data_IF_648892289537
#
_entry.id   IF_648892289537
#
_cell.length_a   1.000
_cell.length_b   1.000
_cell.length_c   1.000
_cell.angle_alpha   90.00
_cell.angle_beta   90.00
_cell.angle_gamma   90.00
#
_symmetry.space_group_name_H-M   'P 1'
#
loop_
_entity.id
_entity.type
_entity.pdbx_description
1 polymer ?
#
# COMPACT_ATOMS: atom_id res chain seq x y z
N UNK A 1 4.23 -13.58 -22.22
CA UNK A 1 4.89 -13.73 -21.30
C UNK A 1 5.38 -12.50 -20.81
N UNK A 2 4.87 -11.87 -19.57
CA UNK A 2 5.42 -10.73 -18.77
C UNK A 2 6.59 -10.54 -18.30
N UNK A 3 7.43 -10.03 -19.45
CA UNK A 3 8.94 -9.66 -19.27
C UNK A 3 8.52 -8.21 -19.02
N UNK A 4 9.45 -7.38 -18.09
CA UNK A 4 9.37 -6.42 -18.10
C UNK A 4 10.19 -5.63 -19.21
N UNK A 5 9.80 -4.50 -19.57
CA UNK A 5 11.00 -4.03 -20.93
C UNK A 5 11.28 -3.04 -20.92
N UNK A 6 12.31 -2.18 -21.17
CA UNK A 6 13.00 -0.83 -20.82
C UNK A 6 11.51 -0.07 -21.08
N UNK A 7 10.98 0.18 -22.03
CA UNK A 7 9.95 1.03 -21.98
C UNK A 7 8.91 1.00 -20.71
N UNK A 8 8.79 -0.43 -19.86
CA UNK A 8 8.18 -0.92 -18.69
C UNK A 8 9.28 0.28 -17.91
N UNK A 9 9.96 0.13 -17.37
CA UNK A 9 11.26 0.90 -16.44
C UNK A 9 10.75 1.88 -16.94
N UNK A 10 10.84 2.70 -18.09
CA UNK A 10 11.15 4.16 -18.09
C UNK A 10 9.56 5.03 -17.31
N UNK A 11 8.62 3.99 -17.54
CA UNK A 11 7.35 4.66 -16.59
C UNK A 11 7.45 4.22 -15.19
N UNK A 12 7.76 3.11 -14.80
CA UNK A 12 7.30 2.29 -13.81
C UNK A 12 8.38 3.47 -12.79
N UNK A 13 9.73 3.70 -13.25
CA UNK A 13 10.35 3.88 -12.23
C UNK A 13 10.17 5.68 -11.71
N UNK A 14 9.70 6.67 -12.93
CA UNK A 14 9.15 7.90 -12.14
C UNK A 14 7.93 7.72 -11.86
N UNK A 15 7.31 6.89 -11.81
CA UNK A 15 5.61 6.35 -11.33
C UNK A 15 6.18 5.97 -9.88
N UNK A 16 7.10 5.14 -9.35
CA UNK A 16 7.56 4.71 -8.23
C UNK A 16 8.17 5.86 -7.37
N UNK A 17 9.03 6.99 -8.08
CA UNK A 17 9.21 8.37 -7.52
C UNK A 17 8.46 8.97 -6.80
N UNK A 18 6.84 9.59 -7.87
CA UNK A 18 5.77 9.90 -7.64
C UNK A 18 5.33 9.45 -6.21
N UNK A 19 5.12 8.12 -6.46
CA UNK A 19 4.27 7.32 -5.47
C UNK A 19 4.63 7.41 -4.10
N UNK A 20 6.77 7.62 -3.86
CA UNK A 20 7.26 7.49 -2.78
C UNK A 20 7.05 9.46 -2.57
N UNK A 21 7.20 9.88 -3.27
CA UNK A 21 6.97 11.94 -3.07
C UNK A 21 5.47 12.09 -2.54
N UNK A 22 4.65 11.03 -2.61
CA UNK A 22 3.42 11.29 -2.17
C UNK A 22 3.26 11.08 -0.72
N UNK A 23 3.81 10.10 -0.23
CA UNK A 23 4.23 9.72 1.29
C UNK A 23 4.28 11.18 2.21
N UNK A 24 5.45 11.97 1.54
CA UNK A 24 6.02 13.16 2.25
C UNK A 24 4.26 14.00 2.50
N UNK A 25 3.99 13.90 1.13
CA UNK A 25 2.58 14.63 0.81
C UNK A 25 1.82 14.36 2.15
N UNK A 26 1.41 13.59 2.40
CA UNK A 26 0.42 12.60 2.95
C UNK A 26 0.91 13.40 4.57
N UNK A 27 1.93 12.69 4.93
CA UNK A 27 2.79 13.32 5.90
C UNK A 27 2.43 14.94 6.26
N UNK A 28 2.67 15.60 5.29
CA UNK A 28 2.48 17.11 5.88
C UNK A 28 0.79 17.55 5.94
N UNK A 29 0.16 16.85 5.46
CA UNK A 29 -1.50 17.02 5.26
C UNK A 29 -2.34 16.60 6.58
N UNK A 30 -1.63 15.43 7.20
CA UNK A 30 -2.11 14.86 8.30
C UNK A 30 -1.22 15.97 9.70
N UNK A 31 0.09 16.36 9.34
CA UNK A 31 0.43 17.26 9.97
C UNK A 31 0.00 18.62 10.26
N UNK A 32 -0.84 19.12 8.98
CA UNK A 32 -1.48 20.45 8.90
C UNK A 32 -2.98 19.87 9.49
N UNK A 33 -3.69 18.88 9.19
CA UNK A 33 -5.05 18.30 9.84
C UNK A 33 -5.74 18.92 8.43
N UNK A 34 -5.00 19.06 7.51
CA UNK A 34 -5.53 19.74 5.75
C UNK A 34 -6.92 18.57 5.32
N UNK A 35 -8.06 18.64 6.31
CA UNK A 35 -8.49 17.19 5.47
C UNK A 35 -9.36 17.51 3.75
N UNK A 36 -9.66 18.37 3.39
CA UNK A 36 -9.68 18.52 1.84
C UNK A 36 -8.87 17.69 0.81
N UNK A 37 -7.52 18.44 1.56
CA UNK A 37 -6.11 17.75 1.07
C UNK A 37 -5.66 16.48 1.18
N UNK A 38 -6.07 15.97 2.14
CA UNK A 38 -5.85 14.22 2.79
C UNK A 38 -6.64 13.70 2.04
N UNK A 39 -8.42 13.83 1.98
CA UNK A 39 -9.18 13.26 1.24
C UNK A 39 -9.11 12.83 -0.09
N UNK A 40 -8.27 14.08 -1.41
CA UNK A 40 -7.83 14.03 -2.22
C UNK A 40 -7.00 13.08 -2.58
N UNK A 41 -5.86 13.30 -1.59
CA UNK A 41 -4.21 12.54 -1.79
C UNK A 41 -5.16 10.94 -1.23
N UNK A 42 -6.02 10.64 -0.52
CA UNK A 42 -6.38 9.37 -0.41
C UNK A 42 -6.95 8.63 -1.18
N UNK A 43 -8.02 9.45 -1.80
CA UNK A 43 -8.85 8.60 -3.28
C UNK A 43 -7.31 8.46 -4.43
N UNK A 44 -6.85 8.86 -4.91
CA UNK A 44 -5.24 9.08 -5.72
C UNK A 44 -4.61 7.96 -5.28
N UNK A 45 -3.99 7.73 -4.22
CA UNK A 45 -2.98 7.01 -3.42
C UNK A 45 -2.95 5.80 -3.78
N UNK A 46 -3.97 5.34 -3.61
CA UNK A 46 -4.40 3.68 -3.56
C UNK A 46 -3.81 3.17 -5.42
N UNK A 47 -4.94 4.47 -6.15
CA UNK A 47 -4.82 4.10 -7.73
C UNK A 47 -3.09 4.09 -8.34
N UNK A 48 -2.30 5.46 -7.54
CA UNK A 48 -0.76 5.14 -8.02
C UNK A 48 -0.04 3.84 -7.74
N UNK A 49 -0.34 3.23 -6.24
CA UNK A 49 -0.01 2.20 -6.07
C UNK A 49 0.01 1.15 -6.33
N UNK A 50 -1.53 0.66 -6.94
CA UNK A 50 -1.81 -0.07 -7.61
C UNK A 50 -1.31 -0.44 -9.45
N UNK A 51 -0.60 0.76 -9.68
CA UNK A 51 -0.05 1.08 -11.06
C UNK A 51 1.67 0.35 -10.66
N UNK A 52 1.64 0.74 -9.65
CA UNK A 52 3.43 0.89 -9.18
C UNK A 52 3.61 -0.93 -8.73
N UNK A 53 2.63 -1.19 -8.33
CA UNK A 53 2.25 -2.96 -8.29
C UNK A 53 2.48 -3.94 -9.37
N UNK A 54 1.90 -3.23 -10.17
CA UNK A 54 1.40 -3.91 -11.45
C UNK A 54 2.72 -4.51 -12.38
N UNK A 55 3.43 -3.01 -12.36
CA UNK A 55 4.67 -3.08 -13.17
C UNK A 55 5.59 -3.56 -12.45
N UNK A 56 5.76 -4.27 -10.79
CA UNK A 56 6.54 -4.69 -9.91
C UNK A 56 6.08 -6.07 -10.33
N UNK A 57 4.69 -6.46 -10.80
CA UNK A 57 4.59 -8.00 -10.94
C UNK A 57 5.40 -8.34 -12.32
N UNK A 58 5.90 -8.18 -13.38
CA UNK A 58 6.16 -8.16 -13.85
C UNK A 58 7.96 -8.23 -14.09
N UNK A 59 8.59 -8.14 -12.86
CA UNK A 59 9.74 -8.10 -12.32
C UNK A 59 9.90 -9.77 -12.09
N UNK A 60 8.74 -10.37 -11.31
CA UNK A 60 8.49 -11.32 -10.33
C UNK A 60 8.76 -13.21 -11.46
N UNK A 61 9.20 -14.06 -11.04
CA UNK A 61 9.16 -15.75 -11.70
C UNK A 61 7.50 -15.92 -11.76
N UNK A 62 7.41 -16.32 -12.96
CA UNK A 62 6.10 -17.14 -13.36
C UNK A 62 5.52 -17.57 -11.37
N UNK A 63 5.81 -18.25 -10.58
CA UNK A 63 5.29 -18.82 -9.88
C UNK A 63 5.33 -17.92 -8.45
N UNK A 64 6.12 -16.49 -8.31
CA UNK A 64 5.86 -15.64 -7.39
C UNK A 64 4.30 -14.51 -7.99
N UNK A 65 4.55 -14.70 -9.36
CA UNK A 65 3.56 -13.70 -9.68
C UNK A 65 2.25 -14.45 -9.84
N UNK A 66 2.33 -15.84 -9.90
CA UNK A 66 1.12 -16.43 -10.11
C UNK A 66 0.06 -16.10 -7.86
N UNK A 67 1.83 -16.29 -7.45
CA UNK A 67 1.34 -16.19 -5.46
C UNK A 67 0.86 -14.86 -5.68
N UNK A 68 1.17 -13.77 -6.42
CA UNK A 68 1.14 -12.33 -5.74
C UNK A 68 -0.22 -11.59 -6.55
N UNK A 69 -0.50 -12.30 -7.64
CA UNK A 69 -1.90 -11.89 -8.54
C UNK A 69 -3.06 -12.21 -8.11
N UNK A 70 -3.74 -12.63 -7.22
CA UNK A 70 -4.70 -12.74 -6.54
C UNK A 70 -5.07 -11.97 -5.54
N UNK A 71 -3.81 -11.84 -4.64
CA UNK A 71 -3.71 -10.69 -3.59
C UNK A 71 -3.16 -9.02 -4.34
N UNK A 72 -2.70 -8.72 -5.54
CA UNK A 72 -2.78 -7.78 -5.85
C UNK A 72 -4.59 -7.36 -6.70
N UNK A 73 -5.05 -8.28 -7.10
CA UNK A 73 -6.77 -7.82 -7.34
C UNK A 73 -7.81 -7.70 -5.92
N UNK A 74 -7.21 -8.53 -4.95
CA UNK A 74 -8.04 -8.17 -3.93
C UNK A 74 -7.68 -6.48 -3.23
N UNK A 75 -6.19 -6.59 -3.04
CA UNK A 75 -5.88 -5.09 -3.18
C UNK A 75 -6.50 -3.79 -4.03
N UNK A 76 -6.71 -4.56 -5.55
CA UNK A 76 -7.08 -3.46 -6.54
C UNK A 76 -8.47 -3.20 -5.71
N UNK A 77 -9.31 -4.24 -5.37
CA UNK A 77 -10.92 -3.99 -5.38
C UNK A 77 -11.04 -3.02 -4.23
N UNK A 78 -10.32 -3.40 -3.45
CA UNK A 78 -10.22 -2.57 -2.23
C UNK A 78 -9.71 -1.34 -2.68
N UNK A 79 -8.73 -0.60 -3.28
CA UNK A 79 -8.35 0.84 -3.47
C UNK A 79 -8.97 1.22 -4.36
N UNK A 80 -9.76 1.06 -5.13
CA UNK A 80 -11.51 1.25 -5.57
C UNK A 80 -12.28 1.49 -4.78
N UNK A 81 -12.98 0.93 -3.95
CA UNK A 81 -13.23 1.30 -2.98
C UNK A 81 -13.14 2.09 -1.94
N UNK A 82 -11.96 2.16 -1.37
CA UNK A 82 -11.37 3.06 -0.54
C UNK A 82 -11.39 4.79 -1.08
N UNK A 83 -10.87 4.83 -2.68
CA UNK A 83 -10.75 6.02 -3.55
C UNK A 83 -11.89 6.35 -3.33
N UNK A 84 -13.27 5.25 -4.01
CA UNK A 84 -14.52 5.98 -3.95
C UNK A 84 -14.73 6.79 -2.57
N UNK A 85 -14.95 5.66 -1.82
CA UNK A 85 -14.91 6.65 -0.20
C UNK A 85 -14.39 8.08 0.13
N UNK A 86 -13.40 7.63 -0.02
CA UNK A 86 -12.61 9.13 0.59
C UNK A 86 -12.68 10.39 -0.50
N UNK A 87 -13.07 10.48 -2.12
CA UNK A 87 -13.87 11.17 -2.27
C UNK A 87 -15.42 11.58 -1.97
N UNK A 88 -16.17 10.69 -1.74
CA UNK A 88 -17.48 10.69 -0.82
C UNK A 88 -17.18 11.43 0.18
N UNK A 89 -16.79 11.01 0.38
CA UNK A 89 -16.14 11.80 2.31
C UNK A 89 -15.83 13.24 2.29
N UNK A 90 -14.75 13.76 1.19
CA UNK A 90 -14.07 14.60 1.26
C UNK A 90 -15.97 15.65 0.40
N UNK A 91 -16.38 14.93 -0.75
CA UNK A 91 -17.58 16.09 -0.81
C UNK A 91 -18.50 16.09 0.15
N UNK A 92 -19.20 15.13 1.19
CA UNK A 92 -19.80 15.39 2.11
C UNK A 92 -19.00 16.30 3.13
N UNK A 93 -17.74 16.55 3.72
CA UNK A 93 -16.80 17.28 4.40
C UNK A 93 -17.13 16.59 6.07
N UNK A 94 -16.89 14.95 5.44
CA UNK A 94 -17.15 13.94 6.73
C UNK A 94 -15.30 13.78 7.25
N UNK A 95 -15.35 13.25 8.00
CA UNK A 95 -13.91 12.31 8.59
C UNK A 95 -14.27 11.24 8.14
N UNK A 96 -13.01 10.44 7.39
CA UNK A 96 -12.81 9.03 6.75
C UNK A 96 -12.71 7.94 8.00
N UNK A 97 -13.44 7.74 8.91
CA UNK A 97 -12.85 6.75 10.37
C UNK A 97 -13.16 5.52 10.02
N UNK A 98 -14.64 5.46 9.33
CA UNK A 98 -14.83 4.17 9.04
C UNK A 98 -14.01 2.88 7.91
N UNK A 99 -13.03 3.30 7.16
CA UNK A 99 -12.24 2.55 6.26
C UNK A 99 -11.46 2.03 6.39
N UNK A 100 -11.03 2.47 7.86
CA UNK A 100 -9.73 1.63 8.25
C UNK A 100 -9.81 0.36 8.08
N UNK A 101 -10.50 -0.27 8.73
CA UNK A 101 -10.33 -1.88 8.80
C UNK A 101 -10.34 -2.74 7.33
N UNK A 102 -10.86 -2.49 6.51
CA UNK A 102 -10.63 -2.92 5.12
C UNK A 102 -9.33 -2.65 4.43
N UNK A 103 -8.85 -1.10 4.88
CA UNK A 103 -7.96 -0.46 4.13
C UNK A 103 -6.46 -1.59 4.79
N UNK A 104 -6.35 -1.67 5.99
CA UNK A 104 -5.44 -1.91 6.75
C UNK A 104 -5.25 -3.46 6.60
N UNK A 105 -6.63 -4.22 6.38
CA UNK A 105 -6.55 -5.85 6.28
C UNK A 105 -6.00 -6.40 4.89
N UNK A 106 -6.66 -5.50 4.29
CA UNK A 106 -6.28 -6.06 2.44
C UNK A 106 -4.48 -5.45 2.29
N UNK A 107 -4.31 -4.04 2.69
CA UNK A 107 -3.15 -3.75 2.35
C UNK A 107 -1.80 -5.31 3.36
N UNK A 108 -2.28 -5.35 4.76
CA UNK A 108 -1.20 -6.44 5.72
C UNK A 108 -1.75 -7.48 5.06
N UNK A 109 -2.48 -7.85 4.50
CA UNK A 109 -2.63 -9.13 3.69
C UNK A 109 -1.74 -9.28 2.24
N UNK A 110 -1.91 -7.90 1.91
CA UNK A 110 -0.57 -8.49 0.29
C UNK A 110 1.17 -8.04 1.38
N UNK A 111 1.09 -7.26 2.20
CA UNK A 111 2.19 -7.01 2.52
C UNK A 111 3.16 -8.28 3.26
N UNK A 112 2.16 -8.91 4.30
CA UNK A 112 1.83 -10.56 4.52
C UNK A 112 3.05 -11.49 3.08
N UNK A 113 2.08 -11.84 2.07
CA UNK A 113 2.35 -12.51 0.87
C UNK A 113 3.37 -12.22 0.68
N UNK A 114 3.68 -10.75 0.44
CA UNK A 114 4.51 -10.32 -0.68
C UNK A 114 6.15 -10.58 0.13
N UNK A 115 6.44 -11.36 1.56
CA UNK A 115 7.31 -11.44 2.04
C UNK A 115 8.23 -12.86 1.29
N UNK A 116 6.85 -13.46 0.94
CA UNK A 116 7.48 -14.64 -0.47
C UNK A 116 7.30 -14.43 -1.45
N UNK A 117 6.09 -13.64 -2.02
CA UNK A 117 5.97 -13.33 -3.49
C UNK A 117 7.23 -12.69 -4.03
N UNK A 118 8.08 -11.26 -3.63
CA UNK A 118 9.18 -10.87 -4.02
C UNK A 118 10.26 -11.41 -3.58
N UNK A 119 10.59 -12.95 -3.30
CA UNK A 119 11.75 -13.20 -3.02
C UNK A 119 12.99 -13.12 -3.53
N UNK A 120 12.84 -13.19 -5.41
CA UNK A 120 13.84 -12.91 -5.71
C UNK A 120 14.33 -11.94 -6.13
N UNK A 121 13.41 -10.98 -5.85
CA UNK A 121 13.64 -9.18 -6.49
C UNK A 121 13.92 -8.32 -5.23
N UNK A 122 13.65 -8.76 -4.17
CA UNK A 122 13.57 -7.88 -2.70
C UNK A 122 14.88 -8.24 -1.76
N UNK A 123 15.61 -7.89 -1.32
CA UNK A 123 16.59 -7.66 -0.94
C UNK A 123 15.77 -8.51 1.12
N UNK A 124 16.54 -8.83 1.72
CA UNK A 124 16.41 -9.44 2.91
C UNK A 124 15.65 -8.77 3.88
N UNK A 125 16.16 -7.40 4.21
CA UNK A 125 15.96 -6.54 5.17
C UNK A 125 14.42 -5.50 4.27
N UNK A 126 14.49 -6.10 2.97
CA UNK A 126 12.99 -5.01 2.36
C UNK A 126 11.81 -6.39 2.80
N UNK A 127 12.11 -7.96 2.47
CA UNK A 127 11.34 -8.75 2.33
C UNK A 127 10.54 -8.83 4.22
N UNK A 128 11.46 -8.71 5.12
CA UNK A 128 11.23 -8.67 6.67
C UNK A 128 10.52 -7.82 6.90
N UNK A 129 10.89 -6.66 6.45
CA UNK A 129 10.02 -4.89 6.64
C UNK A 129 8.59 -5.31 6.22
N UNK A 130 8.26 -6.09 5.24
CA UNK A 130 6.96 -6.20 4.31
C UNK A 130 6.47 -7.04 5.31
N UNK A 131 6.80 -8.04 5.80
CA UNK A 131 6.22 -9.08 6.59
C UNK A 131 5.76 -8.71 7.61
N UNK A 132 7.02 -7.77 8.09
CA UNK A 132 6.18 -7.09 9.77
C UNK A 132 5.19 -6.15 9.81
N UNK A 133 5.14 -5.30 8.77
CA UNK A 133 4.51 -4.73 8.22
C UNK A 133 3.14 -4.90 7.68
N UNK A 134 2.86 -6.19 6.92
CA UNK A 134 2.13 -6.81 6.74
C UNK A 134 0.94 -7.10 7.93
N UNK A 135 2.15 -7.74 8.93
CA UNK A 135 1.71 -8.51 10.66
C UNK A 135 0.82 -7.25 11.02
N UNK A 136 1.37 -6.44 11.00
CA UNK A 136 1.18 -4.71 11.88
C UNK A 136 -0.38 -4.32 11.52
N UNK A 137 -0.59 -4.02 10.21
CA UNK A 137 -1.88 -4.05 9.31
C UNK A 137 -2.92 -5.32 9.66
N UNK A 138 -2.72 -6.22 9.92
CA UNK A 138 -3.88 -7.26 9.62
C UNK A 138 -3.97 -7.31 11.21
N UNK A 139 -3.06 -7.07 12.35
CA UNK A 139 -3.37 -6.88 13.65
C UNK A 139 -3.86 -5.31 14.01
N UNK A 140 -3.80 -4.34 13.74
CA UNK A 140 -4.62 -3.16 13.45
C UNK A 140 -5.92 -3.42 13.05
N UNK A 141 -5.95 -3.73 11.70
CA UNK A 141 -7.41 -3.85 11.56
C UNK A 141 -8.15 -5.38 12.38
N UNK A 142 -7.52 -6.19 12.90
CA UNK A 142 -8.63 -7.22 14.31
C UNK A 142 -8.87 -6.26 15.14
N UNK A 143 -7.87 -5.66 16.04
CA UNK A 143 -7.44 -4.57 17.08
C UNK A 143 -9.28 -4.00 16.93
N UNK A 144 -9.07 -2.87 15.85
CA UNK A 144 -10.58 -1.96 15.68
C UNK A 144 -11.84 -3.13 15.44
N UNK A 145 -11.83 -3.98 14.86
CA UNK A 145 -13.24 -4.84 14.86
C UNK A 145 -13.44 -5.24 16.36
N UNK A 146 -12.28 -5.30 17.05
CA UNK A 146 -13.10 -6.02 18.28
C UNK A 146 -12.95 -4.54 19.40
N UNK A 147 -12.92 -3.61 18.62
CA UNK A 147 -13.18 -2.09 19.61
C UNK A 147 -11.91 -1.46 20.39
N UNK A 148 -10.83 -2.37 19.86
CA UNK A 148 -9.82 -1.82 20.74
C UNK A 148 -9.11 -0.74 19.82
N UNK A 149 -9.29 0.59 19.52
CA UNK A 149 -8.82 1.80 19.02
C UNK A 149 -7.71 2.20 19.66
N UNK A 150 -7.34 1.89 21.13
CA UNK A 150 -6.36 2.29 22.04
C UNK A 150 -4.42 1.44 21.35
N UNK A 151 -5.09 0.06 20.99
CA UNK A 151 -4.41 -0.70 21.05
C UNK A 151 -4.14 -0.43 19.07
N UNK A 152 -5.04 -0.24 18.36
CA UNK A 152 -4.78 0.03 17.04
C UNK A 152 -4.22 1.01 16.92
N UNK A 153 -3.83 1.94 17.43
CA UNK A 153 -2.73 2.99 17.14
C UNK A 153 -1.30 2.13 17.42
N UNK A 154 -1.28 1.64 18.52
CA UNK A 154 -0.09 1.17 18.53
C UNK A 154 0.08 0.40 17.74
N UNK A 155 -0.68 -0.69 16.81
CA UNK A 155 -0.42 -1.55 15.95
C UNK A 155 0.35 -0.92 14.53
N UNK A 156 -0.26 0.18 14.40
CA UNK A 156 0.06 0.84 13.09
C UNK A 156 0.99 2.18 13.69
N UNK A 157 1.94 1.97 14.67
CA UNK A 157 3.25 2.75 14.47
C UNK A 157 4.01 2.06 13.51
N UNK A 158 3.67 0.57 13.29
CA UNK A 158 4.39 -0.16 12.19
C UNK A 158 4.15 -0.12 11.12
N UNK A 159 3.50 0.83 10.65
CA UNK A 159 3.11 1.50 9.12
C UNK A 159 4.12 1.81 8.37
N UNK A 160 5.63 2.39 9.21
CA UNK A 160 6.60 2.98 8.19
C UNK A 160 7.43 1.71 7.87
N UNK A 161 7.47 0.10 8.26
CA UNK A 161 7.95 -0.60 7.36
C UNK A 161 7.36 -1.05 6.19
N UNK A 162 6.36 -0.44 5.88
CA UNK A 162 5.29 -0.69 4.96
C UNK A 162 6.00 0.57 3.46
N UNK A 163 6.79 1.79 4.18
CA UNK A 163 7.14 2.58 3.51
C UNK A 163 8.85 2.17 3.24
N UNK A 164 9.48 1.30 3.79
CA UNK A 164 10.55 0.69 3.55
C UNK A 164 10.10 -0.42 2.71
N UNK A 165 9.26 -1.40 2.25
CA UNK A 165 8.90 -2.16 1.33
C UNK A 165 8.96 -1.16 -0.10
N UNK A 166 8.65 -0.24 -0.30
CA UNK A 166 7.84 0.29 -1.60
C UNK A 166 9.52 1.25 -1.80
N UNK A 167 10.48 1.47 -0.45
CA UNK A 167 11.98 2.02 -1.00
C UNK A 167 12.49 1.13 -1.28
N UNK A 168 12.30 -0.22 -1.11
CA UNK A 168 12.90 -1.03 -1.66
C UNK A 168 12.49 -2.01 -3.31
N UNK A 169 11.24 -1.72 -3.21
CA UNK A 169 10.79 -2.47 -4.64
C UNK A 169 11.41 -0.91 -5.72
N UNK A 170 10.90 -0.01 -5.48
CA UNK A 170 11.60 0.99 -5.90
C UNK A 170 13.23 1.20 -6.42
N UNK A 171 14.01 0.69 -5.55
CA UNK A 171 15.69 0.36 -5.54
C UNK A 171 15.68 -0.41 -6.64
N UNK A 172 14.78 -1.69 -6.86
CA UNK A 172 14.96 -2.90 -7.89
C UNK A 172 14.01 -2.84 -8.83
N UNK A 173 12.90 -1.40 -9.42
CA UNK A 173 12.92 -1.00 -10.47
C UNK A 173 13.75 0.00 -11.25
#
# INVERSE_FOLDING_TARGET
>A
MFKLTEQDLRVAKPLANIFMASFVVVGIAFGTSNLELLGLLQGFFPILALIVLYYSLKLLTEQERSLMFPFLLMAAAQSIIDSYEAFEATRQGVELDIYIVGTHYFIGLYHFVAFWGYKSILPTWGRYATLLGGISQILAAALTLFGRNDLHDIADTAFPLIIIFWIALRNVM
#
